data_IF_702297258090
#
_entry.id   IF_702297258090
#
_cell.length_a   1.000
_cell.length_b   1.000
_cell.length_c   1.000
_cell.angle_alpha   90.00
_cell.angle_beta   90.00
_cell.angle_gamma   90.00
#
_symmetry.space_group_name_H-M   'P 1'
#
loop_
_entity.id
_entity.type
_entity.pdbx_description
1 polymer ?
#
# COMPACT_ATOMS: atom_id res chain seq x y z
N UNK A 1 12.21 -22.41 2.58
CA UNK A 1 11.82 -22.96 1.16
C UNK A 1 10.20 -23.56 1.35
N UNK A 2 8.66 -22.86 0.80
CA UNK A 2 7.18 -23.80 1.34
C UNK A 2 7.59 -24.85 -0.41
N UNK A 3 8.14 -24.44 -1.14
CA UNK A 3 8.14 -24.99 -2.43
C UNK A 3 7.87 -26.25 -2.45
N UNK A 4 6.81 -27.24 -2.66
CA UNK A 4 6.47 -28.47 -2.60
C UNK A 4 6.28 -29.27 -1.40
N UNK A 5 5.97 -27.66 -0.56
CA UNK A 5 5.79 -28.39 1.17
C UNK A 5 4.51 -28.05 1.79
N UNK A 6 3.17 -27.69 0.61
CA UNK A 6 2.09 -27.00 0.99
C UNK A 6 0.88 -28.24 0.74
N UNK A 7 -0.19 -28.08 1.77
CA UNK A 7 -0.75 -29.54 1.51
C UNK A 7 -2.00 -29.00 0.33
N UNK A 8 -2.64 -30.15 -0.07
CA UNK A 8 -3.80 -29.87 -1.30
C UNK A 8 -4.89 -28.84 -0.54
N UNK A 9 -5.20 -28.02 -1.63
CA UNK A 9 -6.25 -26.96 -1.00
C UNK A 9 -5.76 -25.61 -0.04
N UNK A 10 -4.42 -25.40 0.05
CA UNK A 10 -3.77 -24.26 1.02
C UNK A 10 -4.07 -23.26 0.21
N UNK A 11 -4.74 -21.99 0.80
CA UNK A 11 -4.61 -20.44 -0.15
C UNK A 11 -3.75 -19.69 1.35
N UNK A 12 -3.86 -18.64 0.38
CA UNK A 12 -2.88 -17.57 0.63
C UNK A 12 -3.43 -16.67 0.83
N UNK A 13 -3.41 -15.18 1.98
CA UNK A 13 -3.40 -14.02 1.71
C UNK A 13 -2.15 -13.20 2.25
N UNK A 14 -2.02 -12.03 1.20
CA UNK A 14 -1.02 -11.42 1.56
C UNK A 14 -0.78 -10.20 1.60
N UNK A 15 -0.05 -9.50 3.16
CA UNK A 15 -0.15 -8.29 3.91
C UNK A 15 1.15 -7.18 3.75
N UNK A 16 1.86 -8.19 2.53
CA UNK A 16 2.78 -6.95 1.94
C UNK A 16 2.42 -5.89 1.20
N UNK A 17 2.46 -4.59 2.09
CA UNK A 17 2.62 -3.39 0.79
C UNK A 17 3.56 -3.25 -0.11
N UNK A 18 3.75 -3.40 -1.28
CA UNK A 18 5.13 -3.04 -2.01
C UNK A 18 4.60 -3.64 -3.19
N UNK A 19 5.93 -3.62 -4.29
CA UNK A 19 5.33 -4.38 -5.82
C UNK A 19 7.19 -4.83 -5.85
N UNK A 20 7.50 -5.55 -6.50
CA UNK A 20 8.40 -6.45 -7.15
C UNK A 20 9.04 -5.86 -8.53
N UNK A 21 9.57 -5.00 -8.48
CA UNK A 21 10.16 -4.86 -10.34
C UNK A 21 11.00 -5.67 -10.95
N UNK A 22 10.65 -6.26 -11.75
CA UNK A 22 11.55 -7.10 -12.88
C UNK A 22 11.62 -6.13 -13.85
N UNK A 23 12.82 -7.07 -14.74
CA UNK A 23 12.60 -6.32 -16.17
C UNK A 23 11.54 -6.12 -17.48
N UNK A 24 10.51 -7.13 -16.70
CA UNK A 24 10.07 -7.31 -17.75
C UNK A 24 8.68 -5.74 -16.94
N UNK A 25 8.87 -4.99 -16.03
CA UNK A 25 7.92 -4.12 -15.46
C UNK A 25 7.36 -4.83 -13.68
N UNK A 26 6.40 -4.45 -13.39
CA UNK A 26 6.20 -3.97 -11.69
C UNK A 26 5.39 -5.64 -11.89
N UNK A 27 5.63 -6.62 -10.71
CA UNK A 27 5.47 -7.46 -10.16
C UNK A 27 4.88 -7.60 -8.90
N UNK A 28 3.33 -7.94 -9.16
CA UNK A 28 2.68 -8.06 -7.67
C UNK A 28 3.16 -9.12 -6.74
N UNK A 29 3.23 -8.95 -5.34
CA UNK A 29 3.67 -10.20 -4.36
C UNK A 29 2.58 -10.72 -4.18
N UNK A 30 1.34 -10.60 -4.48
CA UNK A 30 0.64 -11.72 -4.63
C UNK A 30 0.24 -12.65 -6.36
N UNK A 31 0.76 -11.99 -7.09
CA UNK A 31 0.98 -12.99 -8.10
C UNK A 31 2.48 -13.31 -7.99
N UNK A 32 3.52 -12.90 -7.36
CA UNK A 32 4.54 -13.49 -7.63
C UNK A 32 4.45 -14.70 -6.25
N UNK A 33 3.43 -14.49 -5.33
CA UNK A 33 3.48 -16.03 -4.23
C UNK A 33 2.04 -17.31 -5.25
N UNK A 34 1.24 -16.41 -5.96
CA UNK A 34 0.88 -17.71 -6.93
C UNK A 34 1.86 -18.42 -7.47
N UNK A 35 2.61 -17.44 -8.63
CA UNK A 35 2.96 -18.34 -9.20
C UNK A 35 4.67 -19.14 -8.89
N UNK A 36 4.82 -18.99 -7.80
CA UNK A 36 6.13 -19.55 -7.05
C UNK A 36 5.41 -20.75 -6.34
N UNK A 37 4.04 -20.63 -5.53
CA UNK A 37 3.52 -21.36 -4.90
C UNK A 37 2.81 -22.58 -5.30
N UNK A 38 2.33 -22.11 -6.50
CA UNK A 38 0.84 -22.79 -7.29
C UNK A 38 -0.33 -22.69 -6.35
N UNK A 39 -0.69 -22.00 -5.84
CA UNK A 39 -1.92 -21.10 -4.94
C UNK A 39 -2.91 -20.10 -5.13
N UNK A 40 -3.82 -19.77 -5.10
CA UNK A 40 -4.48 -18.85 -5.06
C UNK A 40 -4.18 -17.92 -3.57
N UNK A 41 -3.96 -16.49 -3.95
CA UNK A 41 -3.38 -15.46 -3.06
C UNK A 41 -4.22 -14.37 -3.16
N UNK A 42 -4.92 -14.38 -2.03
CA UNK A 42 -5.72 -13.36 -1.72
C UNK A 42 -4.54 -11.70 -0.89
N UNK A 43 -5.41 -10.55 -1.49
CA UNK A 43 -4.75 -9.56 -0.61
C UNK A 43 -5.07 -9.03 0.64
N UNK A 44 -4.79 -8.17 1.70
CA UNK A 44 -5.43 -7.12 2.45
C UNK A 44 -4.56 -6.10 2.78
N UNK A 45 -5.34 -5.04 2.29
CA UNK A 45 -4.92 -3.51 2.42
C UNK A 45 -5.89 -2.82 3.13
N UNK A 46 -5.31 -1.62 3.53
CA UNK A 46 -6.05 -0.81 4.11
C UNK A 46 -5.38 0.49 5.16
N UNK A 47 -5.93 1.17 5.75
CA UNK A 47 -5.56 2.12 6.70
C UNK A 47 -5.46 1.80 7.95
N UNK A 48 -4.38 0.65 8.36
CA UNK A 48 -4.56 -0.19 9.18
C UNK A 48 -3.15 0.01 10.08
N UNK A 49 -2.74 1.16 10.82
CA UNK A 49 -1.43 1.25 11.55
C UNK A 49 -1.31 0.31 12.85
N UNK A 50 -0.72 -0.95 12.40
CA UNK A 50 -0.33 -2.04 13.21
C UNK A 50 -0.63 -1.86 14.59
N UNK A 51 -0.17 -0.72 15.40
CA UNK A 51 0.00 -0.12 16.85
C UNK A 51 -1.26 0.01 17.19
N UNK A 52 -2.13 0.68 16.45
CA UNK A 52 -3.88 1.55 16.49
C UNK A 52 -4.78 -0.48 16.89
N UNK A 53 -4.39 -1.11 15.64
CA UNK A 53 -5.17 -2.03 15.86
C UNK A 53 -4.98 -2.91 17.00
N UNK A 54 -3.33 -2.96 17.15
CA UNK A 54 -2.72 -3.87 18.46
C UNK A 54 -3.59 -3.57 20.00
N UNK A 55 -3.85 -2.24 20.05
CA UNK A 55 -5.03 -1.60 21.22
C UNK A 55 -6.11 -1.47 20.89
N UNK A 56 -6.72 -2.26 19.60
CA UNK A 56 -8.44 -2.17 19.81
C UNK A 56 -8.63 -1.09 19.16
N UNK A 57 -8.33 0.04 18.52
CA UNK A 57 -8.83 1.51 18.10
C UNK A 57 -9.51 0.59 16.75
N UNK A 58 -10.32 1.41 16.26
CA UNK A 58 -11.70 1.39 15.08
C UNK A 58 -10.44 1.44 13.64
N UNK A 59 -10.56 0.14 13.08
CA UNK A 59 -10.01 0.45 11.65
C UNK A 59 -10.66 -0.26 11.14
N UNK A 60 -10.46 -0.45 9.60
CA UNK A 60 -10.69 -0.75 8.39
C UNK A 60 -10.18 -1.22 7.19
N UNK A 61 -10.29 -2.27 6.59
CA UNK A 61 -9.41 -2.64 5.37
C UNK A 61 -10.13 -3.45 4.52
N UNK A 62 -9.64 -3.43 3.37
CA UNK A 62 -10.42 -4.35 2.05
C UNK A 62 -9.57 -5.62 1.59
N UNK A 63 -9.96 -6.69 1.72
CA UNK A 63 -9.34 -7.76 0.75
C UNK A 63 -9.61 -7.67 -0.91
N UNK A 64 -8.77 -7.71 -1.61
CA UNK A 64 -8.85 -8.20 -2.92
C UNK A 64 -8.54 -9.24 -3.53
N UNK A 65 -9.09 -9.95 -3.86
CA UNK A 65 -9.30 -11.19 -4.66
C UNK A 65 -10.09 -11.17 -5.92
N UNK A 66 -9.47 -11.94 -6.77
CA UNK A 66 -10.13 -12.25 -8.22
C UNK A 66 -10.69 -13.05 -8.55
N UNK A 67 -10.90 -14.58 -8.32
CA UNK A 67 -12.21 -15.21 -8.86
C UNK A 67 -12.66 -15.86 -7.66
N UNK A 68 -11.81 -16.98 -6.77
CA UNK A 68 -12.77 -17.29 -5.17
C UNK A 68 -13.54 -16.19 -4.52
N UNK A 69 -14.45 -15.54 -4.24
CA UNK A 69 -15.25 -14.91 -3.75
C UNK A 69 -15.30 -16.12 -1.85
N UNK A 70 -15.69 -17.29 -2.05
CA UNK A 70 -15.86 -17.98 -0.81
C UNK A 70 -14.88 -17.69 -0.02
N UNK A 71 -13.30 -18.00 -0.90
CA UNK A 71 -11.84 -17.48 -0.17
C UNK A 71 -11.85 -16.20 0.24
N UNK A 72 -12.06 -15.27 -0.29
CA UNK A 72 -12.42 -13.90 0.36
C UNK A 72 -13.00 -13.75 1.70
N UNK A 73 -14.02 -14.25 1.43
CA UNK A 73 -15.51 -14.56 2.53
C UNK A 73 -14.76 -14.97 4.05
N UNK A 74 -14.09 -16.27 3.74
CA UNK A 74 -13.29 -16.87 4.73
C UNK A 74 -11.95 -15.98 5.43
N UNK A 75 -11.84 -15.17 4.53
CA UNK A 75 -10.51 -14.25 5.16
C UNK A 75 -11.45 -13.02 6.23
N UNK A 76 -12.09 -12.80 5.11
CA UNK A 76 -13.36 -11.59 5.96
C UNK A 76 -13.55 -12.02 6.91
N UNK A 77 -13.90 -13.08 7.28
CA UNK A 77 -14.42 -14.14 8.40
C UNK A 77 -13.70 -14.17 9.38
N UNK A 78 -12.40 -13.97 9.15
CA UNK A 78 -11.15 -14.39 9.79
C UNK A 78 -10.58 -13.44 10.46
N UNK A 79 -10.42 -12.35 9.72
CA UNK A 79 -9.92 -11.00 10.27
C UNK A 79 -10.96 -10.05 10.77
N UNK A 80 -12.03 -9.75 10.26
CA UNK A 80 -12.96 -8.88 11.06
C UNK A 80 -13.29 -9.26 12.36
N UNK A 81 -13.33 -8.15 13.33
CA UNK A 81 -13.59 -8.36 14.77
C UNK A 81 -14.37 -6.68 14.84
N UNK A 82 -14.91 -6.69 16.35
CA UNK A 82 -15.84 -5.40 16.29
C UNK A 82 -15.05 -3.82 16.18
N UNK A 83 -13.81 -3.58 16.27
CA UNK A 83 -12.81 -2.47 15.98
C UNK A 83 -12.04 -2.98 14.35
N UNK A 84 -11.88 -3.91 13.82
CA UNK A 84 -11.35 -3.97 12.68
C UNK A 84 -12.56 -4.24 11.54
N UNK A 85 -12.89 -4.16 10.67
CA UNK A 85 -13.69 -4.10 9.99
C UNK A 85 -13.57 -4.51 8.73
N UNK A 86 -13.65 -5.47 8.05
CA UNK A 86 -13.12 -5.86 6.55
C UNK A 86 -14.07 -6.56 5.11
N UNK A 87 -13.88 -5.18 4.39
CA UNK A 87 -14.62 -5.24 2.90
C UNK A 87 -13.91 -6.13 2.23
N UNK A 88 -14.27 -6.79 1.06
CA UNK A 88 -14.00 -7.72 0.23
C UNK A 88 -14.15 -6.91 -0.94
N UNK A 89 -13.34 -6.94 -2.28
CA UNK A 89 -13.21 -6.57 -3.45
C UNK A 89 -12.88 -7.02 -4.12
N UNK A 90 -13.86 -7.88 -5.41
CA UNK A 90 -13.06 -8.55 -6.84
C UNK A 90 -12.34 -7.51 -7.66
N UNK A 91 -11.02 -6.94 -6.93
CA UNK A 91 -9.79 -6.12 -7.66
C UNK A 91 -8.39 -6.61 -6.88
N UNK A 92 -8.14 -7.54 -7.20
CA UNK A 92 -7.08 -8.04 -6.47
C UNK A 92 -5.94 -7.03 -6.97
N UNK A 93 -5.40 -6.51 -8.37
CA UNK A 93 -4.81 -5.73 -8.62
C UNK A 93 -4.97 -4.37 -8.10
N UNK A 94 -5.93 -3.60 -8.14
CA UNK A 94 -6.35 -2.13 -7.68
C UNK A 94 -6.22 -2.31 -6.07
N UNK A 95 -6.39 -3.40 -5.28
CA UNK A 95 -6.83 -3.31 -4.02
C UNK A 95 -4.96 -3.10 -3.52
N UNK A 96 -3.84 -4.22 -4.15
CA UNK A 96 -2.45 -4.09 -4.05
C UNK A 96 -1.66 -2.84 -4.44
N UNK A 97 -2.15 -2.72 -5.39
CA UNK A 97 -1.92 -1.53 -6.27
C UNK A 97 -1.70 0.11 -5.33
N UNK A 98 -2.76 0.37 -4.60
CA UNK A 98 -3.33 1.43 -3.59
C UNK A 98 -2.70 1.46 -2.93
N UNK A 99 -2.12 0.17 -1.85
CA UNK A 99 -1.12 0.13 -0.74
C UNK A 99 0.14 0.46 -1.00
N UNK A 100 0.70 -0.15 -2.44
CA UNK A 100 1.73 0.33 -2.98
C UNK A 100 2.08 1.72 -3.37
N UNK A 101 1.51 2.54 -4.30
CA UNK A 101 1.34 3.78 -4.78
C UNK A 101 1.41 4.49 -3.84
N UNK A 102 0.46 4.54 -3.04
CA UNK A 102 0.00 5.75 -1.48
C UNK A 102 1.66 6.51 -1.17
N UNK A 103 2.38 5.82 -1.04
CA UNK A 103 3.66 5.74 -0.02
C UNK A 103 4.42 6.86 -1.31
N UNK A 104 4.52 7.17 -2.13
CA UNK A 104 4.72 7.92 -3.14
C UNK A 104 3.96 9.52 -2.78
N UNK A 105 2.98 9.11 -3.27
CA UNK A 105 1.82 10.51 -2.86
C UNK A 105 2.14 11.36 -1.32
N UNK A 106 2.83 10.38 -0.34
CA UNK A 106 3.20 10.53 1.58
C UNK A 106 4.26 11.33 1.27
N UNK A 107 5.22 11.03 0.05
CA UNK A 107 6.35 11.76 0.12
C UNK A 107 6.12 13.00 -0.13
N UNK A 108 5.28 13.12 -1.65
CA UNK A 108 4.90 14.33 -1.76
C UNK A 108 3.84 15.18 -0.96
N UNK A 109 3.16 14.66 -0.02
CA UNK A 109 2.39 15.65 1.01
C UNK A 109 3.64 16.16 2.29
N UNK A 110 4.93 14.95 2.31
CA UNK A 110 5.73 15.45 3.24
C UNK A 110 6.65 16.19 2.94
N UNK A 111 7.10 16.61 1.61
CA UNK A 111 7.54 17.70 0.88
C UNK A 111 6.87 19.05 1.27
N UNK A 112 5.46 18.99 0.81
CA UNK A 112 4.98 20.06 1.32
C UNK A 112 4.87 20.67 2.50
N UNK A 113 4.54 19.85 3.73
CA UNK A 113 4.59 20.08 5.09
C UNK A 113 6.00 20.94 5.75
N UNK A 114 7.16 19.76 4.95
CA UNK A 114 8.77 20.37 5.03
C UNK A 114 9.04 21.85 4.67
N UNK A 115 8.09 22.41 3.27
CA UNK A 115 7.90 23.30 2.39
C UNK A 115 7.03 24.78 3.06
N UNK A 116 5.93 24.27 4.36
CA UNK A 116 5.12 24.85 4.75
C UNK A 116 4.46 25.68 3.95
N UNK A 117 3.82 24.99 2.78
CA UNK A 117 2.85 25.74 1.96
C UNK A 117 1.51 25.11 2.15
N UNK A 118 0.94 24.89 3.85
CA UNK A 118 -0.30 24.96 4.20
C UNK A 118 -1.55 23.46 3.62
N UNK A 119 -1.94 23.12 4.23
CA UNK A 119 -3.31 22.59 4.64
C UNK A 119 -3.74 22.48 2.76
N UNK A 120 -4.04 22.99 1.83
CA UNK A 120 -5.05 23.74 0.82
C UNK A 120 -3.93 23.12 -0.09
N UNK A 121 -3.17 23.14 -0.57
CA UNK A 121 -1.65 22.58 -1.11
C UNK A 121 -1.54 21.07 -0.93
N UNK A 122 -1.47 20.69 0.34
CA UNK A 122 -1.38 19.46 0.73
C UNK A 122 -2.71 18.48 0.57
N UNK A 123 -3.98 19.32 0.42
CA UNK A 123 -4.70 18.56 0.00
C UNK A 123 -5.14 17.98 -1.56
N UNK A 124 -4.36 19.02 -2.62
CA UNK A 124 -4.35 19.45 -3.75
C UNK A 124 -3.64 18.20 -4.19
N UNK A 125 -2.43 18.38 -3.45
CA UNK A 125 -1.52 17.09 -3.50
C UNK A 125 -1.84 15.73 -3.75
N UNK A 126 -3.08 15.50 -2.60
CA UNK A 126 -3.31 14.49 -2.27
C UNK A 126 -4.44 13.87 -3.32
N UNK A 127 -5.78 14.47 -3.41
CA UNK A 127 -6.41 14.64 -4.99
C UNK A 127 -6.07 14.36 -6.32
N UNK A 128 -4.43 15.04 -6.80
CA UNK A 128 -3.56 14.50 -7.44
C UNK A 128 -3.38 13.37 -7.70
N UNK A 129 -2.82 12.86 -6.57
CA UNK A 129 -1.83 11.37 -6.48
C UNK A 129 -3.23 10.71 -6.20
N UNK A 130 -4.30 10.55 -5.66
CA UNK A 130 -5.51 9.91 -5.70
C UNK A 130 -5.70 9.58 -7.29
N UNK A 131 -5.70 10.51 -8.26
CA UNK A 131 -6.18 10.54 -9.50
C UNK A 131 -5.21 9.66 -10.16
N UNK A 132 -3.64 9.83 -10.34
CA UNK A 132 -2.38 9.39 -10.68
C UNK A 132 -2.49 8.03 -10.15
N UNK A 133 -2.53 7.63 -8.92
CA UNK A 133 -3.00 6.27 -8.82
C UNK A 133 -3.49 4.96 -9.87
N UNK A 134 -4.85 6.11 -9.68
CA UNK A 134 -6.23 5.30 -10.43
C UNK A 134 -5.38 5.22 -11.95
N UNK A 135 -5.03 6.32 -12.42
CA UNK A 135 -4.62 6.30 -13.72
C UNK A 135 -3.61 5.58 -13.93
N UNK A 136 -2.68 5.09 -13.43
CA UNK A 136 -1.37 4.10 -13.45
C UNK A 136 -1.75 2.85 -13.08
N UNK A 137 -2.76 2.66 -12.34
CA UNK A 137 -2.99 1.22 -12.08
C UNK A 137 -3.71 0.61 -12.88
N UNK A 138 -4.53 1.44 -14.01
CA UNK A 138 -5.31 1.05 -15.31
C UNK A 138 -4.48 0.83 -16.05
N UNK A 139 -3.56 1.86 -16.20
CA UNK A 139 -2.46 1.62 -17.47
C UNK A 139 -2.04 0.34 -16.95
N UNK A 140 -1.45 -0.39 -15.91
CA UNK A 140 -0.19 -1.53 -16.06
C UNK A 140 -1.86 -2.63 -15.97
N UNK A 141 -2.92 -2.57 -15.19
CA UNK A 141 -3.69 -3.56 -15.10
C UNK A 141 -5.38 -3.13 -15.75
N UNK A 142 -5.91 -3.04 -16.77
CA UNK A 142 -7.13 -3.04 -17.34
C UNK A 142 -8.45 -3.43 -16.50
N UNK A 143 -8.21 -4.21 -16.03
CA UNK A 143 -8.78 -5.03 -14.73
C UNK A 143 -9.48 -3.90 -13.67
N UNK A 144 -8.25 -3.01 -13.07
CA UNK A 144 -8.49 -2.29 -12.13
C UNK A 144 -9.72 -1.92 -12.04
N UNK A 145 -10.31 -1.55 -10.97
CA UNK A 145 -11.96 -0.86 -10.90
C UNK A 145 -12.35 0.33 -10.35
N UNK A 146 -12.45 1.34 -11.05
CA UNK A 146 -12.34 2.75 -10.36
C UNK A 146 -12.91 3.04 -8.81
N UNK A 147 -14.16 1.83 -8.06
CA UNK A 147 -14.58 1.99 -7.15
C UNK A 147 -13.61 1.69 -6.05
N UNK A 148 -12.68 0.62 -6.15
CA UNK A 148 -11.74 0.14 -5.56
C UNK A 148 -11.04 1.32 -4.60
N UNK A 149 -10.94 2.77 -5.51
CA UNK A 149 -9.85 3.35 -4.73
C UNK A 149 -10.99 4.76 -4.07
N UNK A 150 -12.09 4.28 -3.82
CA UNK A 150 -12.87 4.67 -2.30
C UNK A 150 -12.85 4.18 -1.50
N UNK A 151 -12.55 2.71 -1.23
CA UNK A 151 -12.69 1.30 -0.57
C UNK A 151 -10.72 2.15 0.83
N UNK A 152 -10.95 1.39 1.71
CA UNK A 152 -10.04 1.69 2.65
C UNK A 152 -8.64 1.33 2.22
N UNK A 153 -8.40 0.21 0.91
CA UNK A 153 -6.92 0.28 0.72
C UNK A 153 -6.61 1.30 0.02
N UNK A 154 -7.98 2.26 -0.71
CA UNK A 154 -7.64 3.67 -1.62
C UNK A 154 -7.15 4.37 -0.60
N UNK A 155 -8.52 5.46 -0.62
CA UNK A 155 -8.51 6.94 -0.09
C UNK A 155 -8.05 6.85 0.97
N UNK A 156 -8.82 6.01 1.75
CA UNK A 156 -8.43 5.83 3.70
C UNK A 156 -6.56 5.89 3.86
N UNK A 157 -6.19 4.81 3.31
CA UNK A 157 -5.01 4.25 3.67
C UNK A 157 -3.94 5.37 2.97
N UNK A 158 -4.53 5.99 1.96
CA UNK A 158 -4.07 7.47 1.67
C UNK A 158 -3.66 8.66 2.05
N UNK A 159 -5.15 9.04 2.73
CA UNK A 159 -5.17 10.26 3.61
C UNK A 159 -4.21 9.72 5.20
N UNK A 160 -4.65 8.41 6.06
CA UNK A 160 -3.57 8.33 6.73
C UNK A 160 -2.22 8.13 6.85
N UNK A 161 -1.59 7.88 5.35
CA UNK A 161 -0.27 7.77 5.37
C UNK A 161 0.25 9.41 5.03
N UNK A 162 -0.45 9.97 4.30
CA UNK A 162 -0.04 11.62 3.77
C UNK A 162 -0.20 12.28 5.38
N UNK A 163 -1.22 11.64 6.53
CA UNK A 163 -1.43 12.80 7.81
C UNK A 163 0.32 11.91 8.87
N UNK A 164 0.43 10.90 8.62
CA UNK A 164 1.14 10.14 9.80
C UNK A 164 1.87 9.76 9.53
N UNK A 165 2.02 8.69 8.18
CA UNK A 165 3.10 7.71 8.06
C UNK A 165 4.58 8.56 7.80
N UNK A 166 5.63 7.10 7.67
CA UNK A 166 6.84 7.71 7.69
C UNK A 166 7.53 8.22 6.72
N UNK A 167 6.62 7.84 5.69
CA UNK A 167 7.55 8.35 4.18
C UNK A 167 7.20 10.26 4.42
N UNK A 168 6.19 10.19 4.96
CA UNK A 168 5.50 11.83 5.45
C UNK A 168 6.61 12.75 5.69
N UNK A 169 6.63 12.02 7.16
CA UNK A 169 7.81 12.59 8.10
C UNK A 169 9.16 12.25 7.90
N UNK A 170 9.88 11.41 6.37
CA UNK A 170 10.84 11.21 6.67
C UNK A 170 11.09 12.86 5.28
N UNK A 171 9.75 12.62 4.42
CA UNK A 171 10.17 13.74 3.15
C UNK A 171 10.25 15.23 3.66
N UNK A 172 9.14 15.52 4.98
CA UNK A 172 9.08 16.85 5.57
C UNK A 172 10.61 16.74 6.10
N UNK A 173 11.03 15.87 6.87
CA UNK A 173 12.39 16.23 7.36
C UNK A 173 13.26 16.48 6.04
N UNK A 174 13.37 15.94 5.08
CA UNK A 174 14.29 16.31 4.17
C UNK A 174 13.71 18.04 3.61
N UNK A 175 12.73 18.27 3.39
CA UNK A 175 12.63 19.31 2.90
C UNK A 175 12.88 20.49 3.93
N UNK A 176 12.84 19.89 5.42
CA UNK A 176 12.98 21.35 6.15
C UNK A 176 14.73 21.17 6.71
N UNK A 177 15.42 20.59 6.01
CA UNK A 177 16.51 20.15 5.92
C UNK A 177 17.69 21.49 4.34
N UNK A 178 16.30 21.72 4.10
CA UNK A 178 16.85 22.14 2.20
C UNK A 178 17.39 21.14 1.48
N UNK A 179 17.19 19.68 1.55
CA UNK A 179 17.62 18.68 1.20
C UNK A 179 19.32 18.49 1.04
N UNK A 180 19.54 19.26 2.16
CA UNK A 180 20.81 18.78 2.61
C UNK A 180 21.42 17.31 2.78
N UNK A 181 20.48 17.03 3.60
CA UNK A 181 20.15 15.38 4.41
C UNK A 181 19.59 14.58 3.59
N UNK A 182 20.23 13.40 3.49
CA UNK A 182 19.88 12.07 2.73
C UNK A 182 18.81 11.75 3.08
N UNK A 183 17.80 10.69 2.08
CA UNK A 183 16.73 10.16 3.01
C UNK A 183 17.15 8.51 3.60
N UNK A 184 17.99 8.16 3.31
CA UNK A 184 19.28 7.03 4.10
C UNK A 184 19.37 7.42 5.60
N UNK A 185 19.64 8.54 5.47
CA UNK A 185 20.26 9.52 6.73
C UNK A 185 19.04 9.55 7.73
N UNK A 186 18.30 10.03 7.32
CA UNK A 186 17.20 10.71 8.03
C UNK A 186 15.84 9.24 8.39
N UNK A 187 16.29 8.30 7.74
CA UNK A 187 15.41 7.34 7.86
C UNK A 187 16.36 6.47 8.73
N UNK A 188 17.47 6.33 8.49
CA UNK A 188 18.13 5.78 10.16
C UNK A 188 17.85 6.33 11.30
N UNK A 189 18.21 7.37 11.28
CA UNK A 189 17.90 8.49 12.78
C UNK A 189 16.54 8.26 13.43
N UNK A 190 15.34 8.29 12.26
CA UNK A 190 14.20 8.40 12.77
C UNK A 190 13.08 7.42 12.86
N UNK A 191 13.38 6.20 11.89
CA UNK A 191 13.08 4.48 11.87
C UNK A 191 13.14 4.04 12.75
N UNK A 192 14.19 4.40 13.42
CA UNK A 192 14.78 2.96 13.75
C UNK A 192 14.75 1.72 13.54
N UNK A 193 15.63 1.76 12.49
CA UNK A 193 15.48 -0.22 11.80
C UNK A 193 14.22 -0.29 10.68
N UNK A 194 13.31 0.84 11.04
CA UNK A 194 12.45 0.66 10.04
C UNK A 194 13.05 0.99 8.67
N UNK A 195 12.00 0.55 7.23
CA UNK A 195 12.45 0.74 6.22
C UNK A 195 11.22 1.46 5.13
N UNK A 196 11.81 3.00 4.64
CA UNK A 196 11.05 3.43 3.65
C UNK A 196 10.58 2.01 2.38
N UNK A 197 9.52 2.10 2.30
CA UNK A 197 9.24 1.51 0.79
C UNK A 197 9.62 1.92 -0.45
N UNK A 198 9.51 3.17 -0.51
CA UNK A 198 9.98 3.98 -2.14
C UNK A 198 11.42 4.28 -2.12
N UNK A 199 12.47 3.91 -1.10
CA UNK A 199 13.91 3.70 -1.87
C UNK A 199 14.43 3.05 -3.08
N UNK A 200 13.05 2.48 -3.52
CA UNK A 200 13.29 1.77 -5.10
C UNK A 200 12.89 2.78 -6.05
N UNK A 201 13.72 4.16 -5.90
CA UNK A 201 13.19 5.28 -7.31
C UNK A 201 13.49 4.67 -8.50
N UNK A 202 14.74 3.81 -8.82
CA UNK A 202 15.07 3.37 -10.37
C UNK A 202 13.85 2.52 -10.46
N UNK A 203 12.81 2.13 -10.02
CA UNK A 203 12.12 0.91 -10.27
C UNK A 203 11.01 1.56 -10.96
N UNK A 204 10.79 2.56 -10.99
CA UNK A 204 9.17 3.76 -11.43
C UNK A 204 9.44 4.49 -12.28
N UNK A 205 10.71 4.79 -12.69
CA UNK A 205 10.67 5.69 -14.06
C UNK A 205 11.55 4.67 -15.01
N UNK A 206 12.19 3.80 -14.80
CA UNK A 206 12.11 3.09 -16.00
C UNK A 206 11.31 2.10 -16.89
N UNK A 207 9.68 1.93 -16.24
CA UNK A 207 8.47 1.54 -17.07
C UNK A 207 8.54 2.02 -18.08
#
# INVERSE_FOLDING_TARGET
>A
KLVGKLRPGVEAISLIKGMEVKMEGPCMISKLITDTLGINCCVLMGANIANEIAVEKFSEATIGYREDKEAANRWAKLFTTPYFLVAIVEDIEGVELCGTLKNVVAIAAGLVDGLDMGNNTKAAIMRIGLREMRAFSKLLFPSVRDNTFFESCGVADLITTCLGGRNRRVAEAFARNGGKRSFDELEAEMLHGQKLQVKKKKEIYNV
#
